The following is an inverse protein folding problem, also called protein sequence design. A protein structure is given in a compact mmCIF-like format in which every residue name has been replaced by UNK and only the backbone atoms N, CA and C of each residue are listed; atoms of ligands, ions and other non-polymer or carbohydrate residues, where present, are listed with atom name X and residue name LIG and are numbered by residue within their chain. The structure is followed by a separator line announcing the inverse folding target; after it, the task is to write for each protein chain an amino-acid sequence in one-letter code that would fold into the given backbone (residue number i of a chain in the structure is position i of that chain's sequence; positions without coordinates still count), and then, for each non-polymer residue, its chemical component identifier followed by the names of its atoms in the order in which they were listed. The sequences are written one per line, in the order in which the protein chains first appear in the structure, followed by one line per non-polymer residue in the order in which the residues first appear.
data_IF_983973141118
#
_entry.id   IF_983973141118
#
_cell.length_a   1.000
_cell.length_b   1.000
_cell.length_c   1.000
_cell.angle_alpha   90.00
_cell.angle_beta   90.00
_cell.angle_gamma   90.00
#
_symmetry.space_group_name_H-M   'P 1'
#
loop_
_entity.id
_entity.type
_entity.pdbx_description
1 polymer ?
#
# COMPACT_ATOMS: atom_id res chain seq x y z
N UNK A 1 -9.75 17.36 1.39
CA UNK A 1 -9.39 16.43 1.76
C UNK A 1 -9.04 16.94 3.50
N UNK A 2 -10.28 16.58 3.70
CA UNK A 2 -9.90 16.83 5.73
C UNK A 2 -8.81 16.39 6.22
N UNK A 3 -8.67 16.96 7.04
CA UNK A 3 -7.04 16.22 7.89
C UNK A 3 -7.72 17.00 9.63
N UNK A 4 -6.98 15.25 10.09
CA UNK A 4 -7.87 15.35 11.65
C UNK A 4 -6.42 15.44 12.14
N UNK A 5 -5.98 15.76 13.38
CA UNK A 5 -4.51 15.89 14.30
C UNK A 5 -4.39 14.53 14.30
N UNK A 6 -3.13 14.16 14.30
CA UNK A 6 -2.78 12.78 14.66
C UNK A 6 -3.74 12.02 14.02
N UNK A 7 -4.38 11.59 13.15
CA UNK A 7 -5.28 10.64 13.01
C UNK A 7 -6.74 10.62 13.70
N UNK A 8 -6.55 11.71 14.75
CA UNK A 8 -8.15 11.58 16.26
C UNK A 8 -9.30 12.09 15.19
N UNK A 9 -9.75 10.99 14.73
CA UNK A 9 -11.18 11.80 14.31
C UNK A 9 -11.60 11.92 15.33
N UNK A 10 -11.99 11.78 16.67
CA UNK A 10 -12.71 12.55 17.91
C UNK A 10 -12.93 13.96 17.98
N UNK A 11 -11.63 14.31 17.16
CA UNK A 11 -11.55 16.04 17.30
C UNK A 11 -11.67 16.80 15.59
N UNK A 12 -12.18 18.11 15.74
CA UNK A 12 -12.62 18.51 14.42
C UNK A 12 -11.60 18.35 13.68
N UNK A 13 -12.53 18.15 12.27
CA UNK A 13 -10.90 17.83 11.05
C UNK A 13 -11.01 19.41 10.91
N UNK A 14 -9.45 19.18 10.69
CA UNK A 14 -8.67 21.25 10.14
C UNK A 14 -8.04 21.18 8.89
N UNK A 15 -8.81 22.10 8.44
CA UNK A 15 -8.08 22.78 7.03
C UNK A 15 -8.34 23.78 6.44
N UNK A 16 -7.11 24.46 5.96
CA UNK A 16 -6.24 25.76 6.05
C UNK A 16 -7.66 26.29 5.04
N UNK A 17 -8.71 27.52 5.18
CA UNK A 17 -9.07 28.19 4.48
C UNK A 17 -8.25 28.70 3.53
N UNK A 18 -7.03 29.35 3.50
CA UNK A 18 -6.43 30.39 2.89
C UNK A 18 -5.77 28.93 1.64
N UNK A 19 -5.46 28.23 2.02
CA UNK A 19 -5.37 26.43 1.45
C UNK A 19 -6.23 26.22 0.10
N UNK A 20 -7.48 26.35 0.84
CA UNK A 20 -8.84 26.19 0.06
C UNK A 20 -8.95 27.49 -1.12
N UNK A 21 -9.52 28.79 -0.55
CA UNK A 21 -9.67 29.18 -1.66
C UNK A 21 -8.00 29.85 -2.62
N UNK A 22 -6.97 29.22 -1.99
CA UNK A 22 -5.69 29.34 -3.47
C UNK A 22 -5.80 28.23 -4.56
N UNK A 23 -6.66 26.79 -3.90
CA UNK A 23 -6.65 26.20 -4.69
C UNK A 23 -7.72 26.37 -5.99
N UNK A 24 -8.57 26.69 -4.92
CA UNK A 24 -10.05 27.53 -6.33
C UNK A 24 -10.18 28.47 -6.78
N UNK A 25 -9.40 29.14 -6.38
CA UNK A 25 -9.07 30.71 -7.38
C UNK A 25 -8.05 30.19 -8.55
N UNK A 26 -7.30 29.14 -8.27
CA UNK A 26 -6.20 28.56 -9.28
C UNK A 26 -7.07 27.61 -10.26
N UNK A 27 -8.04 27.07 -9.80
CA UNK A 27 -9.10 25.97 -10.91
C UNK A 27 -9.78 27.13 -11.85
N UNK A 28 -10.55 28.20 -11.30
CA UNK A 28 -11.10 29.22 -11.65
C UNK A 28 -10.47 30.06 -12.59
N UNK A 29 -9.70 30.01 -12.40
CA UNK A 29 -8.39 31.06 -12.82
C UNK A 29 -7.49 30.39 -14.42
N UNK A 30 -7.53 29.27 -14.01
CA UNK A 30 -7.00 28.06 -15.25
C UNK A 30 -7.35 28.06 -16.58
N UNK A 31 -6.71 28.52 -17.48
CA UNK A 31 -7.04 28.47 -19.08
C UNK A 31 -7.02 26.91 -19.25
N UNK A 32 -8.44 27.35 -19.90
CA UNK A 32 -8.39 25.28 -20.39
C UNK A 32 -8.74 24.54 -19.57
N UNK A 33 -8.71 23.10 -19.71
CA UNK A 33 -9.30 22.09 -18.91
C UNK A 33 -8.90 22.18 -17.42
N UNK A 34 -9.89 22.34 -16.58
CA UNK A 34 -8.78 22.44 -14.81
C UNK A 34 -9.01 21.24 -14.45
N UNK A 35 -9.71 20.42 -14.98
CA UNK A 35 -9.85 18.96 -14.41
C UNK A 35 -9.62 18.10 -15.25
N UNK A 36 -9.14 16.58 -15.68
CA UNK A 36 -8.85 15.32 -15.75
C UNK A 36 -9.48 14.40 -15.31
N UNK A 37 -10.04 13.36 -16.31
CA UNK A 37 -10.63 12.17 -15.71
C UNK A 37 -9.57 11.21 -16.18
N UNK A 38 -9.66 10.33 -15.72
CA UNK A 38 -8.90 9.05 -16.54
C UNK A 38 -10.20 7.96 -16.77
N UNK A 39 -10.17 7.80 -17.90
CA UNK A 39 -11.04 6.78 -18.32
C UNK A 39 -11.12 5.49 -17.68
N UNK A 40 -10.45 5.08 -16.37
CA UNK A 40 -10.59 3.76 -15.82
C UNK A 40 -10.18 4.25 -14.13
N UNK A 41 -10.20 3.18 -13.42
CA UNK A 41 -9.60 3.53 -12.34
C UNK A 41 -8.53 3.96 -12.30
N UNK A 42 -7.35 4.88 -11.33
CA UNK A 42 -6.20 4.72 -11.09
C UNK A 42 -5.32 3.94 -10.93
N UNK A 43 -5.95 2.63 -10.09
CA UNK A 43 -5.36 1.69 -10.59
C UNK A 43 -4.97 1.04 -11.93
N UNK A 44 -5.99 0.78 -12.50
CA UNK A 44 -5.56 0.18 -14.06
C UNK A 44 -4.79 1.50 -15.06
N UNK A 45 -4.97 2.83 -14.49
CA UNK A 45 -4.58 3.66 -15.68
C UNK A 45 -2.92 4.26 -15.13
N UNK A 46 -2.74 4.14 -14.02
CA UNK A 46 -1.47 4.70 -13.02
C UNK A 46 -0.76 3.33 -12.72
N UNK A 47 -1.52 3.00 -11.88
CA UNK A 47 -0.57 1.70 -11.17
C UNK A 47 0.07 0.49 -11.53
N UNK A 48 -0.74 0.10 -12.18
CA UNK A 48 -0.36 -1.48 -13.43
C UNK A 48 0.46 -0.47 -14.16
N UNK A 49 0.54 0.01 -15.14
CA UNK A 49 1.75 0.69 -16.28
C UNK A 49 3.03 0.83 -15.25
N UNK A 50 3.04 1.54 -14.18
CA UNK A 50 4.16 1.44 -13.10
C UNK A 50 4.50 0.45 -12.78
N UNK A 51 3.73 -0.19 -11.74
CA UNK A 51 3.87 -1.83 -11.62
C UNK A 51 4.90 -2.64 -12.83
N UNK A 52 4.20 -2.86 -13.74
CA UNK A 52 5.24 -3.01 -14.93
C UNK A 52 6.25 -2.74 -15.16
N UNK A 53 6.59 -1.33 -15.17
CA UNK A 53 7.83 -0.62 -15.55
C UNK A 53 8.96 -1.21 -14.45
N UNK A 54 8.12 -1.10 -13.40
CA UNK A 54 9.45 -1.17 -12.65
C UNK A 54 9.89 -2.87 -12.20
N UNK A 55 9.09 -3.66 -12.22
CA UNK A 55 9.44 -5.24 -12.41
C UNK A 55 10.32 -5.26 -14.22
N UNK A 56 9.93 -4.63 -14.72
CA UNK A 56 10.57 -4.93 -16.02
C UNK A 56 12.17 -4.34 -15.51
N UNK A 57 12.49 -3.33 -14.46
CA UNK A 57 13.96 -2.81 -14.26
C UNK A 57 14.67 -3.60 -13.01
N UNK A 58 13.82 -4.60 -12.29
CA UNK A 58 14.51 -5.27 -11.52
C UNK A 58 13.61 -5.19 -10.75
N UNK A 59 12.83 -4.05 -10.01
CA UNK A 59 12.20 -4.45 -8.93
C UNK A 59 11.43 -5.01 -8.41
N UNK A 60 11.88 -6.17 -7.43
CA UNK A 60 10.90 -7.06 -6.53
C UNK A 60 9.81 -6.31 -5.68
N UNK A 61 8.31 -7.12 -6.04
CA UNK A 61 7.91 -6.78 -5.24
C UNK A 61 7.54 -8.08 -4.07
N UNK A 62 6.95 -7.88 -3.06
CA UNK A 62 6.82 -8.70 -1.92
C UNK A 62 5.16 -8.10 -1.40
N UNK A 63 4.48 -9.14 -2.10
CA UNK A 63 2.75 -8.91 -2.14
C UNK A 63 2.35 -10.02 -0.87
N UNK A 64 1.49 -9.95 -0.33
CA UNK A 64 0.30 -10.12 1.06
C UNK A 64 1.20 -10.36 2.27
N UNK A 65 2.46 -9.14 2.70
CA UNK A 65 3.22 -8.99 3.31
C UNK A 65 2.75 -7.59 4.34
N UNK A 66 2.35 -8.02 5.79
CA UNK A 66 1.87 -6.36 6.44
C UNK A 66 3.28 -6.30 6.97
N UNK A 67 3.70 -5.00 7.26
CA UNK A 67 4.84 -4.82 8.30
C UNK A 67 4.08 -4.58 9.25
N UNK A 68 4.66 -5.60 10.20
CA UNK A 68 4.21 -5.00 11.99
C UNK A 68 5.15 -4.29 12.83
N UNK A 69 6.20 -4.76 12.59
CA UNK A 69 7.71 -4.05 13.35
C UNK A 69 8.38 -3.14 12.52
N UNK A 70 9.09 -2.19 12.94
CA UNK A 70 10.26 -1.90 12.37
C UNK A 70 11.31 -1.42 13.35
N UNK A 71 12.08 -2.31 13.95
CA UNK A 71 12.98 -2.20 15.13
C UNK A 71 14.04 -1.30 14.75
N UNK A 72 14.67 -0.63 15.84
CA UNK A 72 15.82 0.28 15.64
C UNK A 72 16.91 -0.26 16.19
N UNK A 73 17.79 -0.20 15.69
CA UNK A 73 19.73 -0.21 15.86
C UNK A 73 19.64 -0.32 17.59
N UNK A 74 20.51 -0.62 18.28
CA UNK A 74 20.76 -0.12 20.01
C UNK A 74 21.22 1.08 20.29
N UNK A 75 21.83 2.27 19.20
CA UNK A 75 22.03 3.16 19.56
C UNK A 75 20.48 4.33 19.12
N UNK A 76 19.42 3.56 18.36
CA UNK A 76 18.41 4.48 18.25
C UNK A 76 18.38 4.97 16.52
N UNK A 77 19.46 5.27 16.03
CA UNK A 77 20.23 5.87 14.36
C UNK A 77 19.32 5.47 13.55
N UNK A 78 19.36 3.84 13.46
CA UNK A 78 18.93 3.31 11.97
C UNK A 78 17.92 1.95 12.44
N UNK A 79 17.37 1.60 11.14
CA UNK A 79 16.69 0.28 11.16
C UNK A 79 17.31 -0.66 11.33
N UNK A 80 17.69 -1.25 12.27
CA UNK A 80 18.15 -2.78 11.96
C UNK A 80 17.14 -3.74 11.65
N UNK A 81 15.67 -4.09 11.78
CA UNK A 81 14.83 -4.92 11.51
C UNK A 81 13.87 -4.42 11.33
N UNK A 82 13.20 -5.49 10.03
CA UNK A 82 11.53 -5.11 9.51
C UNK A 82 10.69 -6.20 10.01
N UNK A 83 9.89 -6.53 11.17
CA UNK A 83 9.08 -7.42 10.95
C UNK A 83 8.05 -7.53 10.35
N UNK A 84 7.49 -9.12 9.37
CA UNK A 84 6.55 -8.64 8.39
C UNK A 84 5.68 -10.05 8.71
N UNK A 85 4.29 -10.06 9.02
CA UNK A 85 3.12 -10.92 8.76
C UNK A 85 3.00 -11.60 7.35
N UNK A 86 3.31 -13.03 7.30
CA UNK A 86 2.70 -13.05 5.96
C UNK A 86 1.20 -13.47 5.81
N UNK A 87 0.37 -13.01 5.07
CA UNK A 87 -1.07 -13.06 5.32
C UNK A 87 -1.64 -14.32 4.91
N UNK A 88 -0.94 -14.50 3.59
CA UNK A 88 -1.41 -15.58 2.41
C UNK A 88 -0.17 -16.23 1.90
N UNK A 89 0.22 -17.24 1.39
CA UNK A 89 1.21 -18.10 0.63
C UNK A 89 0.60 -18.03 -0.96
N UNK A 90 1.00 -18.06 -1.87
CA UNK A 90 0.82 -18.60 -3.14
C UNK A 90 0.89 -20.08 -3.41
N UNK A 91 0.26 -20.37 -4.14
CA UNK A 91 0.02 -21.84 -4.65
C UNK A 91 1.16 -22.14 -5.17
N UNK A 92 2.24 -23.29 -4.92
CA UNK A 92 3.03 -23.77 -5.72
C UNK A 92 4.35 -22.93 -5.71
N UNK A 93 4.54 -22.30 -4.39
CA UNK A 93 5.41 -20.88 -4.00
C UNK A 93 5.77 -19.97 -5.59
N UNK A 94 4.86 -19.61 -6.11
CA UNK A 94 4.91 -19.22 -7.89
C UNK A 94 4.88 -17.68 -7.14
N UNK A 95 5.63 -17.03 -8.10
CA UNK A 95 5.08 -15.25 -7.40
C UNK A 95 3.59 -14.73 -7.61
N UNK A 96 3.44 -13.73 -6.83
CA UNK A 96 1.64 -13.89 -6.97
C UNK A 96 1.96 -12.19 -8.04
N UNK A 97 0.99 -12.46 -9.07
CA UNK A 97 0.32 -12.17 -10.48
C UNK A 97 -0.29 -11.16 -10.28
N UNK A 98 -0.36 -9.41 -9.86
CA UNK A 98 -1.42 -9.03 -9.52
C UNK A 98 -2.59 -8.25 -10.59
N UNK A 99 -2.00 -8.38 -11.53
CA UNK A 99 -2.54 -8.09 -12.83
C UNK A 99 -3.83 -9.08 -13.57
N UNK A 100 -4.83 -8.35 -13.85
CA UNK A 100 -5.68 -8.79 -14.55
C UNK A 100 -5.48 -8.94 -16.08
N UNK A 101 -5.41 -9.75 -17.06
CA UNK A 101 -5.14 -9.14 -18.08
C UNK A 101 -6.58 -8.74 -19.35
N UNK A 102 -7.02 -8.11 -19.50
CA UNK A 102 -8.31 -7.47 -20.16
C UNK A 102 -8.47 -7.62 -21.87
N UNK A 103 -9.22 -7.81 -22.30
CA UNK A 103 -9.79 -8.02 -24.18
C UNK A 103 -9.08 -7.54 -24.87
N UNK A 104 -9.02 -6.28 -24.30
CA UNK A 104 -8.28 -5.19 -24.92
C UNK A 104 -6.85 -4.61 -25.18
N UNK A 105 -6.13 -6.46 -24.44
CA UNK A 105 -4.94 -6.44 -23.93
C UNK A 105 -4.31 -5.29 -23.35
N UNK A 106 -5.13 -4.46 -22.23
CA UNK A 106 -4.44 -3.35 -20.64
C UNK A 106 -4.35 -4.89 -20.16
N UNK A 107 -4.30 -4.05 -19.20
CA UNK A 107 -4.08 -4.47 -17.48
C UNK A 107 -4.86 -3.63 -16.74
N UNK A 108 -6.04 -4.72 -15.94
CA UNK A 108 -6.45 -4.10 -14.56
C UNK A 108 -5.80 -4.42 -13.43
N UNK A 109 -5.85 -3.73 -12.41
CA UNK A 109 -5.77 -3.89 -10.79
C UNK A 109 -7.21 -4.16 -10.13
N UNK A 110 -7.02 -5.42 -9.90
CA UNK A 110 -8.55 -5.85 -9.13
C UNK A 110 -8.51 -4.71 -8.13
N UNK A 111 -9.57 -5.15 -7.31
CA UNK A 111 -9.99 -4.15 -6.18
C UNK A 111 -10.17 -5.26 -5.03
N UNK A 112 -10.26 -6.66 -5.80
CA UNK A 112 -9.77 -7.99 -4.57
C UNK A 112 -8.00 -8.76 -4.78
N UNK A 113 -8.05 -9.40 -4.15
CA UNK A 113 -6.60 -10.15 -4.18
C UNK A 113 -7.34 -11.08 -5.37
N UNK A 114 -6.13 -12.04 -6.28
CA UNK A 114 -6.73 -13.02 -7.06
C UNK A 114 -6.78 -14.42 -6.48
N UNK A 115 -7.75 -14.85 -5.95
CA UNK A 115 -7.91 -15.53 -4.68
C UNK A 115 -7.28 -17.37 -5.01
N UNK A 116 -7.82 -17.23 -6.31
CA UNK A 116 -7.12 -18.58 -7.48
C UNK A 116 -5.70 -18.70 -7.11
N UNK A 117 -4.99 -17.56 -6.72
CA UNK A 117 -3.84 -17.96 -6.98
C UNK A 117 -3.03 -18.41 -5.24
N UNK A 118 -3.97 -18.27 -4.42
CA UNK A 118 -3.68 -18.62 -3.01
C UNK A 118 -3.88 -19.99 -2.37
N UNK A 119 -3.35 -20.01 -1.48
CA UNK A 119 -3.58 -21.19 -0.58
C UNK A 119 -5.11 -21.01 -0.07
N UNK A 120 -4.79 -19.78 0.54
CA UNK A 120 -5.98 -19.45 1.73
C UNK A 120 -7.10 -18.91 0.63
N UNK A 121 -7.08 -18.81 -0.33
CA UNK A 121 -8.00 -18.30 -1.43
C UNK A 121 -9.39 -18.48 -1.18
N UNK A 122 -10.01 -19.45 -0.89
CA UNK A 122 -11.09 -19.72 -0.74
C UNK A 122 -11.70 -19.48 0.47
N UNK A 123 -11.17 -19.65 1.42
CA UNK A 123 -10.82 -19.03 2.97
C UNK A 123 -11.21 -17.55 3.08
N UNK A 124 -10.40 -16.95 2.77
CA UNK A 124 -10.19 -15.33 2.67
C UNK A 124 -11.31 -14.50 1.39
N UNK A 125 -12.11 -15.20 0.60
CA UNK A 125 -13.21 -14.76 0.03
C UNK A 125 -14.52 -15.22 0.75
N UNK A 126 -14.45 -16.66 0.80
CA UNK A 126 -16.08 -16.71 1.86
C UNK A 126 -16.21 -15.85 3.07
N UNK A 127 -14.71 -15.92 3.76
CA UNK A 127 -15.17 -14.78 4.84
C UNK A 127 -14.90 -13.02 4.74
N UNK A 128 -14.97 -13.13 3.53
CA UNK A 128 -14.98 -11.24 3.30
C UNK A 128 -13.93 -11.18 3.94
N UNK A 129 -12.58 -11.53 3.67
CA UNK A 129 -11.46 -11.04 4.58
C UNK A 129 -10.50 -9.97 3.76
N UNK A 130 -10.78 -8.42 4.27
CA UNK A 130 -9.77 -7.67 4.28
C UNK A 130 -8.48 -7.37 4.23
N UNK A 131 -7.53 -8.17 3.44
CA UNK A 131 -5.98 -8.11 3.90
C UNK A 131 -5.73 -6.82 3.49
N UNK A 132 -6.13 -5.24 3.22
CA UNK A 132 -5.44 -4.43 3.30
C UNK A 132 -5.77 -3.80 4.73
N UNK A 133 -6.53 -4.12 4.84
CA UNK A 133 -7.02 -3.46 6.76
C UNK A 133 -6.00 -3.41 7.87
N UNK A 134 -5.53 -2.61 8.10
CA UNK A 134 -4.73 -3.20 9.37
C UNK A 134 -5.30 -3.77 10.55
N UNK A 135 -6.34 -3.50 10.76
CA UNK A 135 -7.43 -4.35 12.00
C UNK A 135 -8.35 -5.39 11.38
N UNK A 136 -7.91 -5.76 10.57
CA UNK A 136 -8.58 -7.14 9.95
C UNK A 136 -8.20 -8.80 11.02
N UNK A 137 -9.05 -9.05 11.08
CA UNK A 137 -9.40 -10.24 12.20
C UNK A 137 -8.40 -11.51 11.57
N UNK A 138 -8.06 -11.15 10.02
CA UNK A 138 -7.04 -12.78 9.79
C UNK A 138 -5.98 -12.41 10.28
N UNK A 139 -5.39 -13.71 10.73
CA UNK A 139 -4.27 -14.18 11.48
C UNK A 139 -3.10 -14.48 10.57
N UNK A 140 -2.21 -13.94 10.63
CA UNK A 140 -1.06 -14.30 9.52
C UNK A 140 -0.79 -15.96 9.44
N UNK A 141 -0.36 -16.42 8.32
CA UNK A 141 -0.29 -17.89 8.50
C UNK A 141 1.64 -18.00 8.72
N UNK A 142 2.69 -17.11 8.64
CA UNK A 142 4.17 -17.03 8.88
C UNK A 142 4.62 -15.77 9.60
N UNK A 143 5.74 -15.55 10.00
CA UNK A 143 6.17 -14.48 9.88
C UNK A 143 7.69 -14.49 9.51
N UNK A 144 7.99 -13.22 9.00
CA UNK A 144 9.65 -13.77 8.08
C UNK A 144 10.38 -11.92 8.77
N UNK A 145 11.51 -12.21 9.01
CA UNK A 145 12.36 -10.90 9.80
C UNK A 145 13.21 -10.27 8.75
N UNK A 146 13.59 -9.37 8.65
CA UNK A 146 14.29 -8.90 7.42
C UNK A 146 15.43 -8.31 8.02
N UNK A 147 16.65 -8.23 7.70
CA UNK A 147 17.82 -7.54 8.53
C UNK A 147 18.81 -6.81 7.92
N UNK A 148 19.39 -5.38 8.30
CA UNK A 148 19.78 -4.96 7.87
C UNK A 148 21.42 -5.18 7.55
N UNK A 149 22.49 -5.05 6.32
CA UNK A 149 23.22 -5.43 5.72
C UNK A 149 23.30 -7.01 5.08
N UNK A 150 21.97 -7.54 5.31
CA UNK A 150 21.56 -9.14 5.01
C UNK A 150 20.57 -9.05 4.12
N UNK A 151 19.37 -8.40 4.22
CA UNK A 151 18.19 -8.37 3.59
C UNK A 151 18.04 -7.01 2.42
N UNK A 152 18.60 -5.95 3.70
CA UNK A 152 18.69 -4.80 2.73
C UNK A 152 19.63 -3.87 3.29
N UNK A 153 20.01 -2.47 2.83
CA UNK A 153 21.01 -1.44 2.87
C UNK A 153 20.12 0.01 3.75
N UNK A 154 19.13 -0.10 3.05
CA UNK A 154 18.18 1.14 3.36
C UNK A 154 16.90 0.84 3.04
N UNK A 155 16.26 2.05 3.87
CA UNK A 155 14.97 1.71 3.74
C UNK A 155 13.81 3.09 3.56
N UNK A 156 13.18 2.96 2.82
CA UNK A 156 12.23 4.09 2.46
C UNK A 156 10.54 3.24 3.14
N UNK A 157 10.49 4.57 4.21
CA UNK A 157 8.88 4.23 4.50
C UNK A 157 7.78 5.40 4.13
N UNK A 158 7.52 4.45 3.34
CA UNK A 158 6.48 5.21 2.58
C UNK A 158 4.86 4.83 3.29
N UNK A 159 4.80 5.15 3.93
CA UNK A 159 3.24 5.02 4.87
C UNK A 159 3.20 6.68 5.61
N UNK A 160 1.67 6.96 5.50
CA UNK A 160 1.07 8.03 6.00
C UNK A 160 1.64 8.17 7.50
N UNK A 161 2.24 9.39 7.65
CA UNK A 161 2.51 9.65 9.36
C UNK A 161 1.85 9.30 10.45
N UNK A 162 0.39 9.53 10.32
CA UNK A 162 -0.21 9.17 11.23
C UNK A 162 0.27 7.47 11.54
N UNK A 163 0.46 6.62 10.55
CA UNK A 163 0.42 4.85 10.67
C UNK A 163 2.05 4.88 11.52
N UNK A 164 2.97 5.83 11.39
CA UNK A 164 4.03 5.54 12.30
C UNK A 164 4.28 4.83 13.60
N UNK A 165 3.25 5.74 14.43
CA UNK A 165 3.57 4.83 16.43
C UNK A 165 2.89 3.20 16.01
N UNK A 166 2.64 2.58 14.88
CA UNK A 166 2.03 1.61 14.52
C UNK A 166 2.89 0.35 14.22
N UNK A 167 3.78 1.19 13.46
CA UNK A 167 5.13 -0.16 12.65
C UNK A 167 6.31 0.14 13.07
N UNK A 168 6.03 2.19 13.99
CA UNK A 168 7.69 2.38 14.79
C UNK A 168 7.60 2.95 15.61
N UNK A 169 7.04 2.30 17.36
CA UNK A 169 6.13 2.56 18.53
C UNK A 169 7.20 3.42 19.68
N UNK A 170 8.87 2.98 19.26
CA UNK A 170 9.93 3.76 19.71
C UNK A 170 10.65 5.45 19.00
#
# INVERSE_FOLDING_TARGET
CFQFPNGDTARDAQFSAAGFLWFTLRQILACGQATYWFHRGTGDTVIAPFYRVAVQRGVQFKFLRKVEHIGLSGDGASVATIELAVQATTIDDQPYQPLVRMEDGTFAWPNAPIYGQLVQGEQLRAEHIDLESWWSPWQPVAHETRRVGTDFDQVVLAVPLPCLPHVAPE
#
